data_IF_529717624978
#
_entry.id   IF_529717624978
#
_cell.length_a   1.000
_cell.length_b   1.000
_cell.length_c   1.000
_cell.angle_alpha   90.00
_cell.angle_beta   90.00
_cell.angle_gamma   90.00
#
_symmetry.space_group_name_H-M   'P 1'
#
loop_
_entity.id
_entity.type
_entity.pdbx_description
1 polymer ?
#
# COMPACT_ATOMS: atom_id res chain seq x y z
N UNK A 1 10.58 8.64 28.82
CA UNK A 1 11.79 8.28 28.65
C UNK A 1 11.43 8.03 26.70
N UNK A 2 11.24 8.86 26.28
CA UNK A 2 10.45 9.67 24.73
C UNK A 2 11.58 8.98 23.93
N UNK A 3 11.28 7.92 23.18
CA UNK A 3 11.73 6.67 22.23
C UNK A 3 11.81 7.13 21.35
N UNK A 4 11.42 8.76 20.34
CA UNK A 4 11.64 9.11 19.37
C UNK A 4 11.53 10.33 19.42
N UNK A 5 13.15 11.05 19.16
CA UNK A 5 13.49 12.21 18.45
C UNK A 5 14.34 12.34 17.25
N UNK A 6 14.05 12.52 16.35
CA UNK A 6 14.62 12.32 14.88
C UNK A 6 13.65 11.36 13.59
N UNK A 7 12.84 12.21 12.88
CA UNK A 7 12.25 11.35 11.54
C UNK A 7 13.41 11.30 10.56
N UNK A 8 13.87 9.67 11.38
CA UNK A 8 14.96 9.12 10.14
C UNK A 8 14.61 7.58 10.74
N UNK A 9 14.76 6.96 9.39
CA UNK A 9 14.34 5.19 9.72
C UNK A 9 15.36 4.86 10.58
N UNK A 10 16.99 5.60 10.86
CA UNK A 10 17.62 5.32 11.80
C UNK A 10 17.43 5.35 12.97
N UNK A 11 16.22 6.08 13.54
CA UNK A 11 16.03 6.71 14.53
C UNK A 11 15.23 5.38 15.30
N UNK A 12 14.63 4.51 15.01
CA UNK A 12 13.95 3.47 15.75
C UNK A 12 14.80 2.74 16.63
N UNK A 13 16.40 2.86 16.13
CA UNK A 13 16.64 1.27 16.50
C UNK A 13 16.96 1.64 18.14
N UNK A 14 16.57 2.64 18.58
CA UNK A 14 16.12 2.60 20.34
C UNK A 14 14.90 1.94 21.28
N UNK A 15 13.69 1.81 20.14
CA UNK A 15 12.51 1.08 20.30
C UNK A 15 12.52 -0.02 19.83
N UNK A 16 12.89 -1.53 19.65
CA UNK A 16 12.38 -2.55 19.12
C UNK A 16 11.49 -2.88 18.41
N UNK A 17 9.81 -2.42 19.69
CA UNK A 17 8.80 -2.82 19.19
C UNK A 17 8.49 -2.05 18.06
N UNK A 18 8.50 -0.72 18.05
CA UNK A 18 8.03 0.07 17.19
C UNK A 18 9.23 -0.14 15.54
N UNK A 19 10.53 -0.89 15.44
CA UNK A 19 11.33 -1.20 14.42
C UNK A 19 10.59 -2.59 13.89
N UNK A 20 10.25 -3.36 14.90
CA UNK A 20 9.43 -4.81 14.38
C UNK A 20 8.26 -4.00 13.68
N UNK A 21 7.30 -3.10 14.41
CA UNK A 21 6.17 -2.78 13.75
C UNK A 21 6.08 -2.21 12.03
N UNK A 22 7.25 -1.17 11.92
CA UNK A 22 7.59 -0.62 10.64
C UNK A 22 8.22 -1.59 9.97
N UNK A 23 8.99 -2.44 10.10
CA UNK A 23 8.88 -4.03 9.51
C UNK A 23 8.04 -4.83 8.74
N UNK A 24 7.37 -5.07 9.73
CA UNK A 24 6.29 -5.93 9.13
C UNK A 24 4.94 -5.43 8.76
N UNK A 25 5.02 -4.19 8.89
CA UNK A 25 4.34 -2.82 8.08
C UNK A 25 4.96 -2.84 6.63
N UNK A 26 5.91 -2.48 6.64
CA UNK A 26 6.25 -2.53 5.19
C UNK A 26 6.33 -4.24 4.53
N UNK A 27 6.88 -4.97 5.13
CA UNK A 27 6.60 -6.28 4.10
C UNK A 27 5.23 -6.61 4.06
N UNK A 28 4.41 -6.51 5.00
CA UNK A 28 2.45 -6.74 4.66
C UNK A 28 2.41 -5.52 3.24
N UNK A 29 2.73 -4.82 3.13
CA UNK A 29 2.57 -3.73 1.94
C UNK A 29 3.12 -4.07 0.75
N UNK A 30 4.57 -4.80 0.92
CA UNK A 30 5.20 -5.50 -0.21
C UNK A 30 4.58 -6.89 -1.18
N UNK A 31 4.03 -7.47 0.04
CA UNK A 31 3.54 -8.60 -0.05
C UNK A 31 1.75 -8.46 -0.60
N UNK A 32 1.18 -7.56 -0.29
CA UNK A 32 -0.32 -7.38 -1.20
C UNK A 32 0.28 -5.94 -1.93
N UNK A 33 1.11 -5.34 -2.24
CA UNK A 33 0.96 -4.63 -3.47
C UNK A 33 0.78 -4.77 -4.64
N UNK A 34 0.77 -6.14 -5.42
CA UNK A 34 0.51 -6.74 -6.44
C UNK A 34 -0.97 -6.79 -6.34
N UNK A 35 -1.86 -7.07 -5.29
CA UNK A 35 -2.90 -6.93 -5.40
C UNK A 35 -3.82 -6.07 -5.01
N UNK A 36 -2.97 -5.09 -4.64
CA UNK A 36 -3.62 -3.69 -4.74
C UNK A 36 -4.08 -3.06 -6.34
N UNK A 37 -5.25 -2.98 -7.36
CA UNK A 37 -5.91 -2.55 -8.18
C UNK A 37 -5.37 -0.86 -8.34
N UNK A 38 -4.89 -0.14 -7.18
CA UNK A 38 -4.69 1.29 -7.19
C UNK A 38 -3.15 1.17 -7.29
N UNK A 39 -2.38 0.41 -7.11
CA UNK A 39 -0.83 0.21 -7.42
C UNK A 39 -0.40 -0.20 -8.86
N UNK A 40 -1.27 -1.65 -8.72
CA UNK A 40 -0.99 -2.03 -10.13
C UNK A 40 -1.96 -1.26 -11.65
N UNK A 41 -2.92 -0.83 -11.22
CA UNK A 41 -3.75 -0.37 -12.09
C UNK A 41 -4.59 -1.78 -12.20
N UNK A 42 -5.89 -1.39 -13.26
CA UNK A 42 -6.58 -2.72 -13.44
C UNK A 42 -7.32 -2.97 -15.27
N UNK A 43 -7.31 -3.31 -15.53
CA UNK A 43 -7.79 -3.60 -17.02
C UNK A 43 -9.00 -2.84 -17.38
N UNK A 44 -9.42 -1.96 -18.14
CA UNK A 44 -10.40 -1.21 -18.35
C UNK A 44 -11.49 -2.21 -18.61
N UNK A 45 -11.65 -3.76 -18.76
CA UNK A 45 -12.91 -4.64 -19.06
C UNK A 45 -12.69 -4.59 -17.08
N UNK A 46 -12.11 -5.11 -16.30
CA UNK A 46 -11.60 -6.06 -15.09
C UNK A 46 -12.36 -4.78 -14.10
N UNK A 47 -12.35 -3.03 -13.99
CA UNK A 47 -12.43 -2.13 -14.04
C UNK A 47 -14.03 -2.11 -13.51
N UNK A 48 -14.60 -2.44 -12.03
CA UNK A 48 -16.36 -2.54 -11.78
C UNK A 48 -16.69 -0.99 -12.21
N UNK A 49 -16.15 0.04 -11.50
CA UNK A 49 -16.58 1.53 -11.70
C UNK A 49 -16.48 1.93 -13.24
N UNK A 50 -16.49 1.26 -14.00
CA UNK A 50 -16.16 2.06 -15.25
C UNK A 50 -17.26 1.74 -16.21
N UNK A 51 -18.08 2.73 -17.07
CA UNK A 51 -19.47 2.76 -17.07
C UNK A 51 -19.43 1.88 -18.29
N UNK A 52 -20.63 1.07 -18.35
CA UNK A 52 -20.37 -0.05 -19.36
C UNK A 52 -20.81 0.50 -20.49
N UNK A 53 -19.95 0.69 -21.89
CA UNK A 53 -19.82 0.73 -22.83
C UNK A 53 -21.18 -0.08 -23.83
N UNK A 54 -22.37 0.03 -23.42
CA UNK A 54 -23.05 -0.35 -24.41
C UNK A 54 -23.70 0.42 -25.98
N UNK A 55 -22.29 -0.35 -26.66
CA UNK A 55 -22.41 0.27 -28.24
C UNK A 55 -24.25 0.02 -28.64
N UNK A 56 -25.21 1.28 -28.01
CA UNK A 56 -25.94 0.94 -29.01
C UNK A 56 -26.02 1.05 -30.55
N UNK A 57 -26.63 -0.13 -31.50
CA UNK A 57 -26.19 0.39 -32.85
C UNK A 57 -27.74 1.04 -33.09
N UNK A 58 -27.57 2.12 -32.93
CA UNK A 58 -28.84 2.95 -33.77
C UNK A 58 -28.78 2.81 -35.49
#
# INVERSE_FOLDING_TARGET
KRCCEGGSSTALAGCPQVVQADADLKQFCLQNAQHDPLLTGVSLSTNPFRPQKVCSFL
#
